data_IF_737950121103
#
_entry.id   IF_737950121103
#
_cell.length_a   1.000
_cell.length_b   1.000
_cell.length_c   1.000
_cell.angle_alpha   90.00
_cell.angle_beta   90.00
_cell.angle_gamma   90.00
#
_symmetry.space_group_name_H-M   'P 1'
#
loop_
_entity.id
_entity.type
_entity.pdbx_description
1 polymer ?
#
# COMPACT_ATOMS: atom_id res chain seq x y z
N UNK A 1 -29.35 -30.07 68.71
CA UNK A 1 -28.36 -28.77 68.42
C UNK A 1 -27.53 -28.41 67.33
N UNK A 2 -28.45 -27.76 65.97
CA UNK A 2 -27.59 -28.05 64.38
C UNK A 2 -26.57 -26.85 64.62
N UNK A 3 -25.90 -26.89 64.26
CA UNK A 3 -24.56 -25.95 64.54
C UNK A 3 -24.92 -26.03 62.63
N UNK A 4 -25.44 -24.61 62.09
CA UNK A 4 -25.29 -24.14 60.79
C UNK A 4 -23.96 -23.31 60.24
N UNK A 5 -23.52 -23.99 59.49
CA UNK A 5 -21.82 -23.43 58.94
C UNK A 5 -21.93 -22.36 57.56
N UNK A 6 -22.18 -21.30 58.10
CA UNK A 6 -21.93 -20.13 56.90
C UNK A 6 -20.93 -20.15 56.51
N UNK A 7 -20.33 -21.00 54.89
CA UNK A 7 -19.49 -20.99 53.92
C UNK A 7 -19.68 -19.46 53.65
N UNK A 8 -18.62 -18.37 53.49
CA UNK A 8 -18.39 -17.46 53.04
C UNK A 8 -17.89 -17.40 51.45
N UNK A 9 -18.42 -17.71 50.16
CA UNK A 9 -18.08 -17.19 49.10
C UNK A 9 -17.39 -15.80 48.78
N UNK A 10 -15.83 -15.83 48.90
CA UNK A 10 -15.54 -15.00 48.58
C UNK A 10 -15.40 -15.28 47.07
N UNK A 11 -15.90 -13.92 46.02
CA UNK A 11 -15.93 -13.80 44.99
C UNK A 11 -14.81 -12.76 44.19
N UNK A 12 -13.76 -13.79 43.93
CA UNK A 12 -12.39 -13.31 43.45
C UNK A 12 -12.93 -12.32 42.51
N UNK A 13 -13.28 -10.82 41.83
CA UNK A 13 -12.90 -10.11 41.13
C UNK A 13 -12.12 -10.09 39.97
N UNK A 14 -11.39 -10.67 39.57
CA UNK A 14 -9.89 -10.39 39.00
C UNK A 14 -10.54 -9.27 37.51
N UNK A 15 -10.14 -7.59 37.69
CA UNK A 15 -10.20 -6.93 37.02
C UNK A 15 -9.28 -7.04 35.62
N UNK A 16 -9.69 -7.58 34.67
CA UNK A 16 -8.74 -7.65 33.53
C UNK A 16 -8.64 -6.26 32.71
N UNK A 17 -7.46 -5.54 33.33
CA UNK A 17 -6.91 -4.09 32.83
C UNK A 17 -6.86 -4.60 31.48
N UNK A 18 -7.79 -4.61 30.70
CA UNK A 18 -7.18 -4.05 28.98
C UNK A 18 -6.31 -2.96 29.10
N UNK A 19 -5.40 -2.98 28.74
CA UNK A 19 -4.17 -1.62 28.49
C UNK A 19 -4.85 -1.72 26.69
N UNK A 20 -5.57 -0.67 26.37
CA UNK A 20 -5.65 -0.75 24.74
C UNK A 20 -4.61 0.60 24.70
N UNK A 21 -3.32 -0.63 23.80
CA UNK A 21 -2.65 -0.17 23.21
C UNK A 21 -3.38 0.62 21.85
N UNK A 22 -2.94 1.95 22.24
CA UNK A 22 -3.02 2.78 21.04
C UNK A 22 -2.12 2.65 19.72
N UNK A 23 -2.35 1.74 19.05
CA UNK A 23 -1.63 1.82 17.96
C UNK A 23 -1.51 2.76 16.92
N UNK A 24 -0.41 3.95 17.01
CA UNK A 24 -0.52 5.33 16.24
C UNK A 24 0.63 4.20 15.31
N UNK A 25 -0.08 4.65 14.40
CA UNK A 25 0.43 4.38 12.82
C UNK A 25 1.52 5.33 12.85
N UNK A 26 2.93 4.88 12.75
CA UNK A 26 4.08 5.73 12.36
C UNK A 26 4.45 5.80 10.74
N UNK A 27 4.58 7.01 10.46
CA UNK A 27 5.06 7.65 8.93
C UNK A 27 6.04 7.14 9.04
N UNK A 28 6.69 6.08 8.51
CA UNK A 28 8.17 5.40 8.40
C UNK A 28 8.96 6.37 7.19
N UNK A 29 8.17 7.13 6.15
CA UNK A 29 8.72 7.70 4.89
C UNK A 29 6.99 8.42 3.97
N UNK A 30 7.26 9.25 3.43
CA UNK A 30 6.79 9.78 2.46
C UNK A 30 7.65 10.27 1.57
N UNK A 31 6.93 10.37 0.00
CA UNK A 31 7.64 11.30 -1.09
C UNK A 31 6.31 11.68 -1.61
N UNK A 32 6.72 12.96 -2.43
CA UNK A 32 5.46 13.49 -2.83
C UNK A 32 6.38 13.41 -4.49
N UNK A 33 5.84 13.88 -5.82
CA UNK A 33 6.43 14.29 -7.07
C UNK A 33 5.07 15.03 -8.22
N UNK A 34 5.72 16.25 -8.32
CA UNK A 34 4.52 16.81 -9.21
C UNK A 34 4.95 16.41 -10.83
N UNK A 35 4.24 16.82 -12.04
CA UNK A 35 4.40 16.80 -13.32
C UNK A 35 3.84 15.75 -13.99
N UNK A 36 3.74 15.95 -15.04
CA UNK A 36 2.97 14.75 -15.74
C UNK A 36 4.25 13.18 -16.55
N UNK A 37 3.73 12.45 -15.65
CA UNK A 37 4.82 11.41 -16.09
C UNK A 37 4.13 10.19 -17.17
N UNK A 38 4.18 10.14 -18.54
CA UNK A 38 3.93 9.08 -19.54
C UNK A 38 4.33 8.05 -18.84
N UNK A 39 3.35 6.60 -19.41
CA UNK A 39 3.48 5.29 -19.03
C UNK A 39 3.28 4.79 -20.28
N UNK A 40 4.26 4.38 -20.88
CA UNK A 40 4.64 3.97 -22.30
C UNK A 40 4.73 2.28 -22.39
N UNK A 41 4.53 1.51 -21.20
CA UNK A 41 5.10 0.74 -21.09
C UNK A 41 4.11 -0.60 -21.24
N UNK A 42 4.20 -1.56 -21.34
CA UNK A 42 3.35 -2.93 -20.96
C UNK A 42 3.66 -3.59 -19.66
N UNK A 43 5.12 -3.42 -19.74
CA UNK A 43 6.17 -4.34 -18.56
C UNK A 43 5.92 -3.15 -17.47
N UNK A 44 6.08 -3.46 -15.60
CA UNK A 44 6.51 -2.86 -14.74
C UNK A 44 7.24 -2.05 -15.01
N UNK A 45 7.31 -0.64 -14.34
CA UNK A 45 8.48 0.38 -14.67
C UNK A 45 8.77 1.29 -13.59
N UNK A 46 9.52 1.67 -13.11
CA UNK A 46 9.33 2.32 -11.93
C UNK A 46 8.89 3.86 -12.43
N UNK A 47 8.22 3.86 -11.46
CA UNK A 47 7.70 5.58 -11.59
C UNK A 47 8.43 6.24 -10.80
N UNK A 48 9.04 7.77 -11.64
CA UNK A 48 9.85 8.26 -10.96
C UNK A 48 9.76 9.24 -9.98
N UNK A 49 10.44 9.29 -8.99
CA UNK A 49 9.98 10.26 -7.72
C UNK A 49 9.20 9.28 -6.48
N UNK A 50 8.85 8.00 -6.90
CA UNK A 50 7.85 7.44 -6.23
C UNK A 50 8.67 6.28 -5.57
N UNK A 51 10.22 6.52 -5.09
CA UNK A 51 10.88 5.74 -4.28
C UNK A 51 11.25 6.23 -2.76
N UNK A 52 11.35 5.57 -1.71
CA UNK A 52 10.88 5.76 -0.39
C UNK A 52 13.10 6.12 -0.10
N UNK A 53 13.71 6.92 0.61
CA UNK A 53 14.77 5.81 1.58
C UNK A 53 14.45 4.87 2.18
N UNK A 54 15.66 4.07 1.97
CA UNK A 54 15.76 2.99 3.25
C UNK A 54 15.10 3.38 4.44
N UNK A 55 14.43 2.81 4.49
CA UNK A 55 14.13 2.31 7.01
C UNK A 55 14.42 1.39 7.40
N UNK A 56 14.24 1.75 8.85
CA UNK A 56 14.03 -0.04 9.44
C UNK A 56 13.34 -0.12 9.67
N UNK A 57 12.71 -1.37 9.63
CA UNK A 57 11.64 -2.02 10.25
C UNK A 57 12.03 -2.84 11.13
N UNK A 58 10.96 -3.00 12.39
CA UNK A 58 11.04 -3.59 13.73
C UNK A 58 10.82 -5.32 13.13
N UNK A 59 9.85 -5.95 12.14
CA UNK A 59 9.00 -6.69 11.77
C UNK A 59 7.39 -6.28 12.26
N UNK A 60 6.81 -7.38 11.43
CA UNK A 60 4.95 -7.01 11.56
C UNK A 60 4.54 -6.52 10.10
N UNK A 61 3.70 -5.58 10.30
CA UNK A 61 2.98 -5.33 9.34
C UNK A 61 3.52 -3.56 8.55
N UNK A 62 3.54 -3.81 7.21
CA UNK A 62 3.89 -2.43 6.53
C UNK A 62 2.62 -2.37 5.59
N UNK A 63 2.34 -0.91 5.97
CA UNK A 63 1.22 -0.52 5.03
C UNK A 63 1.60 1.25 4.42
N UNK A 64 1.38 0.69 2.63
CA UNK A 64 1.38 1.89 1.97
C UNK A 64 0.25 2.68 1.10
N UNK A 65 0.40 3.95 1.10
CA UNK A 65 -1.06 4.19 0.17
C UNK A 65 -0.14 4.98 -0.77
N UNK A 66 -0.24 4.77 -1.69
CA UNK A 66 -0.01 5.48 -3.02
C UNK A 66 -1.17 6.54 -3.57
N UNK A 67 -0.90 7.73 -4.49
CA UNK A 67 -2.32 8.57 -4.56
C UNK A 67 -1.69 9.20 -5.51
N UNK A 68 -2.21 9.09 -6.74
CA UNK A 68 -1.81 10.26 -8.05
C UNK A 68 -3.34 10.19 -8.93
N UNK A 69 -2.76 11.85 -9.35
CA UNK A 69 -3.59 12.14 -10.66
C UNK A 69 -3.49 11.03 -12.08
N UNK A 70 -4.20 10.59 -11.92
CA UNK A 70 -4.43 9.16 -13.41
C UNK A 70 -5.05 9.33 -14.32
N UNK A 71 -4.41 9.47 -15.85
CA UNK A 71 -5.76 9.05 -16.70
C UNK A 71 -5.19 8.24 -17.82
N UNK A 72 -6.04 7.31 -18.65
CA UNK A 72 -5.84 5.96 -19.45
C UNK A 72 -6.24 6.82 -20.41
N UNK A 73 -5.49 6.46 -21.22
CA UNK A 73 -5.72 6.80 -22.88
C UNK A 73 -7.14 5.63 -23.32
N UNK A 74 -8.13 5.82 -24.00
CA UNK A 74 -8.78 4.95 -24.86
C UNK A 74 -7.75 4.08 -25.79
N UNK A 75 -8.36 2.73 -25.69
CA UNK A 75 -7.37 1.76 -26.96
C UNK A 75 -8.07 2.15 -28.42
N UNK A 76 -7.06 1.14 -28.84
CA UNK A 76 -7.89 1.15 -30.21
C UNK A 76 -9.45 1.20 -30.54
N UNK A 77 -10.32 1.84 -31.37
CA UNK A 77 -11.54 1.60 -31.26
C UNK A 77 -12.11 0.35 -30.62
N UNK A 78 -13.12 0.59 -30.02
CA UNK A 78 -14.07 -0.44 -29.20
C UNK A 78 -13.48 -1.46 -28.42
N UNK A 79 -12.36 -0.73 -27.52
CA UNK A 79 -11.70 -1.47 -26.30
C UNK A 79 -11.61 -0.21 -25.34
N UNK A 80 -12.90 -0.12 -24.48
CA UNK A 80 -12.76 0.49 -23.15
C UNK A 80 -12.15 -0.01 -22.10
N UNK A 81 -10.70 -1.29 -22.63
CA UNK A 81 -10.49 -2.10 -21.54
C UNK A 81 -8.95 -1.61 -21.22
N UNK A 82 -8.34 -0.34 -21.54
CA UNK A 82 -7.11 0.19 -21.07
C UNK A 82 -7.09 0.58 -19.64
N UNK A 83 -5.96 0.11 -18.89
CA UNK A 83 -5.96 0.40 -17.45
C UNK A 83 -4.35 0.48 -17.58
N UNK A 84 -4.62 2.06 -16.73
CA UNK A 84 -2.82 2.15 -15.69
C UNK A 84 -2.55 1.07 -14.54
N UNK A 85 -2.48 -0.18 -14.15
CA UNK A 85 -1.89 -0.51 -13.15
C UNK A 85 -1.00 -0.08 -12.70
N UNK A 86 -0.56 -0.22 -11.31
CA UNK A 86 0.11 -0.08 -10.43
C UNK A 86 0.42 -1.10 -9.64
N UNK A 87 1.58 -1.42 -9.00
CA UNK A 87 2.15 -2.12 -8.05
C UNK A 87 3.19 -1.25 -6.84
N UNK A 88 3.15 -1.59 -5.16
CA UNK A 88 3.94 -1.01 -4.85
C UNK A 88 4.73 -2.36 -4.23
N UNK A 89 6.18 -2.49 -4.37
CA UNK A 89 7.09 -3.25 -4.53
C UNK A 89 8.33 -3.33 -2.86
N UNK A 90 8.19 -3.64 -2.45
CA UNK A 90 9.42 -3.35 -1.22
C UNK A 90 10.46 -4.39 -1.72
N UNK A 91 11.60 -3.74 -1.59
CA UNK A 91 13.30 -4.52 -1.47
C UNK A 91 14.16 -4.25 -0.28
N UNK A 92 14.90 -5.18 -0.15
CA UNK A 92 15.81 -5.26 0.57
C UNK A 92 17.33 -3.95 0.13
N UNK A 93 17.98 -4.36 1.17
CA UNK A 93 19.73 -3.30 0.53
C UNK A 93 20.27 -3.28 -0.17
N UNK A 94 19.82 -5.03 -0.70
CA UNK A 94 20.81 -5.35 -2.05
C UNK A 94 20.16 -5.52 -3.27
N UNK A 95 19.13 -4.55 -3.30
CA UNK A 95 18.06 -4.01 -4.61
C UNK A 95 17.30 -5.70 -4.97
N UNK A 96 17.71 -6.67 -3.98
CA UNK A 96 16.07 -7.55 -4.19
C UNK A 96 14.86 -7.67 -3.78
N UNK A 97 14.21 -7.63 -4.92
CA UNK A 97 12.67 -7.79 -4.36
C UNK A 97 12.29 -8.67 -3.50
N UNK A 98 11.89 -8.49 -2.11
CA UNK A 98 11.08 -8.81 -0.73
C UNK A 98 9.54 -9.76 -1.02
N UNK A 99 8.97 -8.10 -1.85
CA UNK A 99 7.40 -8.99 -2.21
C UNK A 99 6.52 -7.75 -2.69
N UNK A 100 5.45 -7.60 -2.51
CA UNK A 100 4.71 -7.04 -3.23
C UNK A 100 3.55 -6.17 -2.08
N UNK A 101 2.96 -5.43 -1.84
CA UNK A 101 1.77 -5.02 -0.78
C UNK A 101 0.46 -5.39 -1.58
N UNK A 102 -0.44 -5.78 -0.64
CA UNK A 102 -1.27 -6.77 -1.31
C UNK A 102 -2.61 -5.45 -0.95
N UNK A 103 -3.67 -5.60 -1.78
CA UNK A 103 -3.48 -6.12 -2.93
C UNK A 103 -3.07 -5.28 -4.47
N UNK A 104 -1.91 -4.52 -4.08
CA UNK A 104 -1.44 -3.67 -5.06
C UNK A 104 -0.21 -4.95 -5.77
N UNK A 105 -0.89 -6.00 -6.31
CA UNK A 105 0.05 -6.73 -7.30
C UNK A 105 -0.29 -6.54 -8.53
N UNK A 106 0.75 -6.86 -9.12
CA UNK A 106 1.15 -6.59 -10.45
C UNK A 106 -0.60 -6.12 -11.57
N UNK A 107 -1.49 -6.44 -11.30
CA UNK A 107 -2.73 -6.50 -11.71
C UNK A 107 -4.14 -5.47 -10.91
N UNK A 108 -3.51 -4.57 -10.21
CA UNK A 108 -4.49 -3.22 -9.60
C UNK A 108 -4.27 -2.23 -10.51
N UNK A 109 -5.57 -1.85 -11.04
CA UNK A 109 -5.92 -0.33 -11.77
C UNK A 109 -6.13 0.35 -10.66
N UNK A 110 -4.90 1.52 -11.00
CA UNK A 110 -5.10 2.36 -10.30
C UNK A 110 -6.48 3.51 -11.39
N UNK A 111 -6.38 3.77 -12.58
CA UNK A 111 -7.25 3.86 -13.41
C UNK A 111 -7.65 3.87 -14.43
N UNK A 112 -8.81 3.57 -15.19
CA UNK A 112 -8.57 3.15 -16.25
C UNK A 112 -9.38 4.57 -17.79
N UNK A 113 -9.56 3.77 -19.02
CA UNK A 113 -9.99 4.14 -20.15
C UNK A 113 -11.46 4.91 -20.05
N UNK A 114 -11.91 5.69 -20.16
CA UNK A 114 -13.12 6.53 -20.16
C UNK A 114 -13.30 6.95 -18.40
N UNK A 115 -12.68 6.77 -17.56
CA UNK A 115 -12.63 7.20 -15.74
C UNK A 115 -12.55 9.07 -16.13
N UNK A 116 -12.11 9.30 -17.38
CA UNK A 116 -11.18 10.65 -17.47
C UNK A 116 -9.76 10.96 -16.58
N UNK A 117 -9.74 12.15 -16.03
CA UNK A 117 -8.46 12.50 -15.61
C UNK A 117 -9.30 12.95 -13.94
N UNK A 118 -8.76 11.89 -13.08
CA UNK A 118 -8.71 12.00 -11.37
C UNK A 118 -7.63 11.42 -10.88
N UNK A 119 -7.65 11.69 -9.42
CA UNK A 119 -7.23 11.17 -8.74
C UNK A 119 -7.52 10.12 -7.70
N UNK A 120 -6.56 9.18 -8.03
CA UNK A 120 -6.89 7.82 -7.39
C UNK A 120 -6.25 7.21 -6.13
N UNK A 121 -6.36 6.48 -5.68
CA UNK A 121 -5.55 6.10 -4.42
C UNK A 121 -5.82 4.46 -4.18
N UNK A 122 -4.46 3.65 -4.40
CA UNK A 122 -4.26 2.34 -3.06
C UNK A 122 -3.83 2.13 -2.89
N UNK A 123 -3.91 1.08 -1.46
CA UNK A 123 -3.16 0.99 -0.47
C UNK A 123 -2.96 -0.38 -0.61
N UNK A 124 -1.93 -0.99 0.27
CA UNK A 124 -1.38 -2.12 0.57
C UNK A 124 -0.68 -2.45 1.93
N UNK A 125 -0.70 -3.29 1.98
CA UNK A 125 -0.49 -4.17 3.21
C UNK A 125 0.68 -5.63 2.49
N UNK A 126 1.62 -5.28 3.16
CA UNK A 126 2.60 -6.78 4.01
C UNK A 126 3.25 -6.64 4.94
N UNK A 127 3.47 -7.94 5.31
CA UNK A 127 4.15 -8.54 6.92
C UNK A 127 5.78 -8.67 6.37
N UNK A 128 6.50 -8.31 6.72
CA UNK A 128 7.76 -8.05 7.10
C UNK A 128 8.82 -8.80 8.11
N UNK A 129 10.11 -9.32 7.98
CA UNK A 129 10.29 -9.59 9.17
C UNK A 129 11.00 -8.35 9.55
N UNK A 130 11.46 -8.23 10.88
CA UNK A 130 12.87 -7.10 10.84
C UNK A 130 13.79 -7.25 9.97
N UNK A 131 14.08 -5.79 9.95
CA UNK A 131 15.17 -5.37 8.42
C UNK A 131 15.05 -3.49 7.88
N UNK A 132 15.81 -3.28 6.74
CA UNK A 132 16.49 -2.50 6.08
C UNK A 132 15.75 -2.45 5.10
N UNK A 133 14.81 -1.78 4.58
CA UNK A 133 13.64 -2.04 2.89
C UNK A 133 13.51 -0.65 2.89
N UNK A 134 13.30 -0.46 1.29
CA UNK A 134 13.04 0.39 0.50
C UNK A 134 11.86 0.29 0.21
N UNK A 135 10.40 0.72 -0.42
CA UNK A 135 9.64 1.08 -1.31
C UNK A 135 9.84 1.50 -2.50
N UNK A 136 9.25 1.45 -3.51
CA UNK A 136 9.14 1.87 -4.59
C UNK A 136 7.38 1.35 -5.57
N UNK A 137 7.02 2.66 -6.34
CA UNK A 137 5.88 1.89 -7.01
C UNK A 137 6.02 2.14 -8.80
N UNK A 138 5.48 0.69 -9.16
CA UNK A 138 5.38 0.72 -10.57
C UNK A 138 4.49 0.64 -11.46
N UNK A 139 4.69 1.23 -12.32
CA UNK A 139 3.42 1.09 -13.38
C UNK A 139 3.57 1.10 -14.36
N UNK A 140 2.42 0.18 -15.25
CA UNK A 140 2.77 -0.22 -16.72
C UNK A 140 0.90 -0.05 -17.16
N UNK A 141 0.50 0.06 -18.71
CA UNK A 141 -0.48 -0.44 -19.17
C UNK A 141 -0.64 -1.72 -19.70
N UNK A 142 -2.11 -1.98 -19.70
CA UNK A 142 -2.35 -3.25 -20.05
C UNK A 142 -2.84 -4.15 -21.23
N UNK A 143 -2.82 -2.79 -21.99
CA UNK A 143 -2.94 -3.15 -23.24
C UNK A 143 -2.05 -2.10 -24.39
N UNK A 144 -1.42 -3.36 -25.48
CA UNK A 144 -0.48 -2.88 -26.68
C UNK A 144 -0.77 -1.49 -27.18
N UNK A 145 -0.06 -0.85 -27.88
CA UNK A 145 -0.53 0.49 -28.15
C UNK A 145 -1.28 1.86 -27.08
N UNK A 146 -1.50 1.43 -26.19
CA UNK A 146 -2.33 2.18 -25.33
C UNK A 146 -1.16 3.49 -24.79
N UNK A 147 -2.17 4.34 -24.07
CA UNK A 147 -0.92 5.30 -23.18
C UNK A 147 -1.43 5.99 -22.17
N UNK A 148 -0.99 6.14 -21.01
CA UNK A 148 -1.81 6.89 -20.03
C UNK A 148 -0.63 7.56 -19.47
N UNK A 149 -0.73 8.48 -18.58
CA UNK A 149 0.05 9.35 -18.06
C UNK A 149 -0.33 9.41 -15.61
N UNK A 150 0.51 9.90 -15.54
CA UNK A 150 0.28 10.59 -13.88
C UNK A 150 1.12 11.78 -13.80
N UNK A 151 -0.05 12.26 -13.53
CA UNK A 151 0.25 13.77 -13.05
C UNK A 151 0.69 14.05 -11.74
N UNK A 152 0.66 14.53 -10.84
CA UNK A 152 1.35 14.82 -9.12
C UNK A 152 0.37 13.51 -8.46
N UNK A 153 1.74 13.02 -7.42
CA UNK A 153 1.93 11.85 -7.02
C UNK A 153 2.33 11.77 -5.62
N UNK A 154 1.88 11.12 -4.61
CA UNK A 154 2.72 11.12 -3.28
C UNK A 154 2.31 9.30 -2.59
N UNK A 155 3.43 8.77 -1.92
CA UNK A 155 3.50 7.40 -1.88
C UNK A 155 3.75 7.77 -0.50
N UNK A 156 2.93 7.18 0.82
CA UNK A 156 3.06 7.56 2.51
C UNK A 156 3.11 5.66 2.61
N UNK A 157 4.07 5.81 3.84
CA UNK A 157 4.60 3.87 4.33
C UNK A 157 4.56 4.60 5.52
N UNK A 158 3.85 3.84 6.19
CA UNK A 158 3.56 3.26 7.70
C UNK A 158 3.65 2.28 8.27
N UNK A 159 4.33 1.82 9.63
CA UNK A 159 4.61 0.76 10.22
C UNK A 159 3.52 0.70 11.57
#
# INVERSE_FOLDING_TARGET
MTRKHWLKSLAVAAVVAMASANASADVVSAVTATGRYPIYSSSPTNIPGMITSAFTHPGGQLVATYTAECYAAEGPVGSNRNTVDVDIAVFDTTNRQVGFLSPSEANTALCSAGSGQATFSTTGVITLPPGTYHVLVRGRYTQERASGWMGARSLVVMR
#
